data_IF_528224039686
#
_entry.id   IF_528224039686
#
_cell.length_a   1.000
_cell.length_b   1.000
_cell.length_c   1.000
_cell.angle_alpha   90.00
_cell.angle_beta   90.00
_cell.angle_gamma   90.00
#
_symmetry.space_group_name_H-M   'P 1'
#
loop_
_entity.id
_entity.type
_entity.pdbx_description
1 polymer ?
#
# COMPACT_ATOMS: atom_id res chain seq x y z
N UNK A 1 6.59 -22.03 5.15
CA UNK A 1 5.27 -22.24 4.57
C UNK A 1 5.27 -23.32 3.63
N UNK A 2 4.52 -24.95 4.31
CA UNK A 2 4.64 -25.40 3.12
C UNK A 2 3.42 -25.22 2.12
N UNK A 3 3.37 -24.75 1.25
CA UNK A 3 2.01 -24.82 0.45
C UNK A 3 1.75 -25.34 -0.55
N UNK A 4 0.65 -26.24 -0.44
CA UNK A 4 0.04 -26.94 -1.19
C UNK A 4 0.06 -27.16 -2.82
N UNK A 5 0.43 -27.98 -3.78
CA UNK A 5 0.22 -27.09 -5.19
C UNK A 5 -0.52 -27.36 -5.92
N UNK A 6 -1.41 -27.89 -5.34
CA UNK A 6 -3.09 -28.04 -5.64
C UNK A 6 -4.03 -27.01 -5.80
N UNK A 7 -4.43 -26.38 -7.22
CA UNK A 7 -5.23 -24.99 -7.01
C UNK A 7 -6.71 -25.73 -6.41
N UNK A 8 -7.29 -26.07 -5.64
CA UNK A 8 -8.37 -26.69 -5.59
C UNK A 8 -9.56 -25.86 -5.80
N UNK A 9 -9.90 -26.32 -6.86
CA UNK A 9 -10.91 -26.13 -7.43
C UNK A 9 -12.35 -25.75 -6.73
N UNK A 10 -12.33 -24.72 -6.17
CA UNK A 10 -13.25 -24.13 -4.62
C UNK A 10 -14.29 -23.69 -5.01
N UNK A 11 -14.41 -22.97 -6.76
CA UNK A 11 -15.92 -22.01 -6.99
C UNK A 11 -15.40 -20.88 -6.61
N UNK A 12 -16.22 -20.16 -7.66
CA UNK A 12 -16.39 -18.59 -7.61
C UNK A 12 -17.49 -18.18 -6.62
N UNK A 13 -16.76 -17.12 -5.95
CA UNK A 13 -17.68 -16.10 -5.00
C UNK A 13 -17.47 -14.83 -5.63
N UNK A 14 -19.38 -14.21 -5.13
CA UNK A 14 -19.39 -13.03 -5.66
C UNK A 14 -19.00 -12.36 -4.72
N UNK A 15 -17.84 -11.04 -4.82
CA UNK A 15 -16.78 -10.69 -3.64
C UNK A 15 -16.41 -9.06 -4.39
N UNK A 16 -15.96 -8.34 -3.46
CA UNK A 16 -15.28 -6.73 -3.40
C UNK A 16 -13.74 -7.55 -3.38
N UNK A 17 -13.15 -7.59 -4.23
CA UNK A 17 -11.69 -8.27 -3.56
C UNK A 17 -10.97 -7.34 -2.62
N UNK A 18 -10.96 -6.14 -2.81
CA UNK A 18 -10.06 -5.62 -1.50
C UNK A 18 -10.97 -5.59 -0.13
N UNK A 19 -11.82 -5.92 -0.06
CA UNK A 19 -12.77 -6.35 1.37
C UNK A 19 -12.33 -8.13 1.37
N UNK A 20 -12.48 -8.64 1.01
CA UNK A 20 -12.13 -9.61 0.95
C UNK A 20 -10.63 -10.29 1.65
N UNK A 21 -9.61 -8.91 0.85
CA UNK A 21 -8.35 -8.84 1.07
C UNK A 21 -8.31 -8.45 2.52
N UNK A 22 -8.62 -7.17 2.99
CA UNK A 22 -8.97 -7.03 4.43
C UNK A 22 -9.80 -7.92 5.66
N UNK A 23 -10.21 -8.90 5.18
CA UNK A 23 -11.08 -9.67 5.67
C UNK A 23 -9.98 -10.73 6.00
N UNK A 24 -8.82 -11.22 5.31
CA UNK A 24 -7.56 -11.74 4.99
C UNK A 24 -6.62 -11.59 5.91
N UNK A 25 -6.94 -10.32 5.46
CA UNK A 25 -5.35 -9.41 6.68
C UNK A 25 -5.46 -9.48 7.87
N UNK A 26 -6.38 -9.18 8.30
CA UNK A 26 -6.89 -9.03 9.83
C UNK A 26 -6.76 -10.53 10.23
N UNK A 27 -7.27 -11.39 9.77
CA UNK A 27 -6.99 -12.40 10.05
C UNK A 27 -5.45 -13.06 10.74
N UNK A 28 -4.93 -12.66 9.29
CA UNK A 28 -3.53 -13.47 9.34
C UNK A 28 -2.45 -12.74 10.06
N UNK A 29 -2.45 -11.09 10.03
CA UNK A 29 -1.78 -10.35 11.27
C UNK A 29 -2.45 -10.43 12.30
N UNK A 30 -3.76 -11.34 12.98
CA UNK A 30 -3.72 -11.68 14.09
C UNK A 30 -3.14 -12.77 14.47
N UNK A 31 -3.48 -14.00 13.59
CA UNK A 31 -2.79 -15.21 13.83
C UNK A 31 -1.07 -14.52 14.16
N UNK A 32 -0.20 -14.15 12.92
CA UNK A 32 1.34 -13.73 13.28
C UNK A 32 1.36 -13.15 14.59
N UNK A 33 0.61 -11.90 14.81
CA UNK A 33 0.95 -11.31 15.59
C UNK A 33 0.62 -12.43 17.15
N UNK A 34 0.15 -12.69 17.49
CA UNK A 34 -0.85 -13.96 18.49
C UNK A 34 0.25 -15.21 18.49
N UNK A 35 1.07 -15.64 17.78
CA UNK A 35 1.99 -16.88 17.29
C UNK A 35 3.67 -16.43 18.44
N UNK A 36 4.02 -16.94 18.81
CA UNK A 36 5.27 -17.08 19.46
C UNK A 36 6.21 -17.38 18.29
N UNK A 37 7.29 -16.40 18.41
CA UNK A 37 8.80 -17.13 17.35
C UNK A 37 8.83 -19.01 17.61
N UNK A 38 8.90 -19.43 16.42
CA UNK A 38 8.48 -20.38 16.31
C UNK A 38 7.20 -21.10 16.36
N UNK A 39 6.55 -20.91 16.39
CA UNK A 39 4.98 -21.29 16.23
C UNK A 39 4.62 -21.38 14.48
N UNK A 40 3.16 -21.88 14.79
CA UNK A 40 2.65 -21.94 12.76
C UNK A 40 1.54 -21.38 12.59
N UNK A 41 1.18 -20.86 11.69
CA UNK A 41 0.38 -20.59 11.07
C UNK A 41 -0.14 -21.25 9.57
N UNK A 42 -1.47 -21.65 9.99
CA UNK A 42 -1.73 -22.81 8.38
C UNK A 42 -3.01 -21.62 7.88
N UNK A 43 -2.80 -21.48 6.46
CA UNK A 43 -4.67 -21.56 5.62
C UNK A 43 -4.66 -22.46 4.72
N UNK A 44 -6.38 -22.95 4.98
CA UNK A 44 -6.28 -23.63 3.58
C UNK A 44 -7.90 -23.36 3.22
N UNK A 45 -7.76 -23.15 2.12
CA UNK A 45 -9.49 -23.48 1.25
C UNK A 45 -9.66 -24.38 0.67
N UNK A 46 -11.27 -24.35 1.21
CA UNK A 46 -11.52 -25.52 0.28
C UNK A 46 -13.40 -25.52 -0.07
N UNK A 47 -13.81 -25.78 -1.00
CA UNK A 47 -15.02 -25.66 -1.39
C UNK A 47 -15.56 -27.44 -1.04
N UNK A 48 -17.15 -26.93 -0.88
CA UNK A 48 -18.15 -27.09 0.70
C UNK A 48 -19.57 -27.41 -0.14
N UNK A 49 -20.09 -28.24 0.25
CA UNK A 49 -21.57 -28.63 0.02
C UNK A 49 -21.75 -28.60 0.79
N UNK A 50 -23.26 -27.91 1.13
CA UNK A 50 -23.75 -28.76 2.93
C UNK A 50 -24.61 -29.79 2.62
N UNK A 51 -24.06 -30.97 3.57
CA UNK A 51 -25.37 -31.99 3.22
C UNK A 51 -26.51 -31.70 4.49
N UNK A 52 -27.33 -32.34 4.07
CA UNK A 52 -28.88 -32.36 4.53
C UNK A 52 -28.91 -33.17 5.61
N UNK A 53 -28.38 -32.51 6.65
CA UNK A 53 -29.23 -33.26 8.03
C UNK A 53 -29.75 -32.15 8.64
N UNK A 54 -31.08 -32.04 9.11
CA UNK A 54 -31.48 -31.14 10.23
C UNK A 54 -32.87 -30.15 9.63
N UNK A 55 -33.48 -29.70 10.46
CA UNK A 55 -34.82 -29.17 9.41
C UNK A 55 -34.69 -27.94 8.66
N UNK A 56 -35.38 -27.97 7.55
CA UNK A 56 -35.72 -26.50 6.53
C UNK A 56 -35.49 -25.32 7.52
N UNK A 57 -34.10 -24.94 7.59
CA UNK A 57 -34.43 -23.15 7.34
C UNK A 57 -33.77 -22.77 5.97
N UNK A 58 -35.17 -22.04 5.48
CA UNK A 58 -35.50 -21.92 4.03
C UNK A 58 -34.45 -21.13 3.31
N UNK A 59 -32.95 -20.89 3.53
CA UNK A 59 -32.66 -19.83 2.68
C UNK A 59 -30.96 -20.18 2.56
N UNK A 60 -30.70 -21.25 2.82
CA UNK A 60 -29.00 -22.16 2.37
C UNK A 60 -29.14 -23.01 1.82
N UNK A 61 -29.64 -23.20 0.81
CA UNK A 61 -28.96 -24.68 -0.17
C UNK A 61 -27.63 -24.61 -1.03
N UNK A 62 -27.17 -23.64 -0.57
CA UNK A 62 -25.49 -22.89 -1.01
C UNK A 62 -24.55 -23.47 -0.58
N UNK A 63 -23.89 -24.32 -1.83
CA UNK A 63 -22.41 -24.60 -2.08
C UNK A 63 -21.57 -23.36 -1.37
N UNK A 64 -19.99 -23.51 -0.38
CA UNK A 64 -19.68 -22.24 -0.41
C UNK A 64 -18.07 -22.75 0.24
N UNK A 65 -17.42 -21.55 -0.26
CA UNK A 65 -15.97 -21.66 0.06
C UNK A 65 -16.02 -21.38 1.91
N UNK A 66 -15.06 -22.17 1.71
CA UNK A 66 -14.56 -22.09 3.73
C UNK A 66 -12.80 -21.31 3.35
N UNK A 67 -12.10 -20.72 4.32
CA UNK A 67 -10.93 -20.27 4.39
C UNK A 67 -10.89 -20.92 5.79
N UNK A 68 -9.93 -21.37 6.19
CA UNK A 68 -9.39 -21.58 7.49
C UNK A 68 -8.24 -21.07 7.62
N UNK A 69 -7.99 -20.22 8.66
CA UNK A 69 -6.80 -19.75 9.51
C UNK A 69 -6.53 -20.17 10.57
N UNK A 70 -6.05 -21.18 10.96
CA UNK A 70 -5.43 -21.52 12.03
C UNK A 70 -3.49 -21.45 12.36
N UNK A 71 -3.70 -20.86 13.80
CA UNK A 71 -2.38 -20.94 14.56
C UNK A 71 -2.18 -21.73 16.14
N UNK A 72 -0.64 -21.90 15.97
CA UNK A 72 -0.65 -22.74 17.51
C UNK A 72 0.03 -21.37 18.60
N UNK A 73 -1.04 -19.89 18.61
CA UNK A 73 -0.29 -18.86 19.34
C UNK A 73 -1.16 -18.98 20.78
N UNK A 74 -1.16 -17.97 21.31
CA UNK A 74 -2.04 -17.96 22.73
C UNK A 74 -3.08 -18.67 22.69
N UNK A 75 -3.78 -18.55 22.10
CA UNK A 75 -5.35 -19.23 21.99
C UNK A 75 -6.03 -18.19 22.48
N UNK A 76 -7.78 -18.25 22.73
CA UNK A 76 -8.65 -17.55 23.35
C UNK A 76 -8.94 -17.76 24.21
N UNK A 77 -9.23 -17.65 25.76
CA UNK A 77 -9.97 -18.13 27.00
C UNK A 77 -11.15 -18.51 26.29
N UNK A 78 -11.84 -19.11 27.17
CA UNK A 78 -13.62 -19.24 27.00
C UNK A 78 -14.65 -18.63 27.52
N UNK A 79 -14.27 -18.00 28.17
CA UNK A 79 -15.08 -17.06 28.70
C UNK A 79 -14.96 -15.37 27.58
N UNK A 80 -13.97 -15.24 26.77
CA UNK A 80 -13.64 -14.17 25.62
C UNK A 80 -14.39 -14.81 24.41
N UNK A 81 -14.33 -15.54 23.94
CA UNK A 81 -14.58 -16.88 22.62
C UNK A 81 -15.74 -16.21 22.43
N UNK A 82 -16.74 -16.25 22.64
CA UNK A 82 -18.38 -15.24 22.56
C UNK A 82 -18.37 -14.35 22.11
N UNK A 83 -17.25 -13.76 22.66
CA UNK A 83 -17.25 -12.17 22.62
C UNK A 83 -16.38 -11.33 21.42
N UNK A 84 -15.32 -12.15 21.11
CA UNK A 84 -14.31 -12.04 20.25
C UNK A 84 -14.74 -11.73 18.65
N UNK A 85 -16.00 -11.23 18.60
CA UNK A 85 -16.18 -10.43 17.11
C UNK A 85 -17.11 -9.47 17.89
N UNK A 86 -17.14 -8.90 18.81
CA UNK A 86 -17.65 -7.25 19.62
C UNK A 86 -17.10 -6.31 19.44
N UNK A 87 -17.36 -5.34 18.97
CA UNK A 87 -17.06 -4.03 18.85
C UNK A 87 -15.87 -3.66 20.07
N UNK A 88 -14.90 -3.66 20.15
CA UNK A 88 -14.14 -2.31 21.24
C UNK A 88 -13.67 -3.28 22.30
N UNK A 89 -13.94 -4.75 21.90
CA UNK A 89 -13.88 -5.67 22.97
C UNK A 89 -12.60 -6.79 22.84
N UNK A 90 -11.61 -6.85 24.01
CA UNK A 90 -10.31 -7.46 24.05
C UNK A 90 -10.02 -8.48 25.44
N UNK A 91 -9.55 -9.47 24.99
CA UNK A 91 -9.29 -10.19 26.43
C UNK A 91 -8.38 -9.69 27.95
N UNK A 92 -7.53 -9.11 27.05
CA UNK A 92 -6.64 -8.24 28.35
C UNK A 92 -6.15 -6.69 28.12
N UNK A 93 -6.47 -6.01 28.98
CA UNK A 93 -6.35 -4.43 28.95
C UNK A 93 -5.02 -4.32 29.28
N UNK A 94 -4.13 -5.51 29.76
CA UNK A 94 -2.13 -5.27 29.94
C UNK A 94 -1.48 -5.28 28.71
N UNK A 95 -2.40 -5.96 27.81
CA UNK A 95 -1.30 -6.22 25.79
C UNK A 95 -1.56 -4.93 25.28
N UNK A 96 -2.37 -4.16 25.79
CA UNK A 96 -2.11 -2.90 25.06
C UNK A 96 -1.29 -1.89 25.49
N UNK A 97 -0.43 -1.95 26.02
CA UNK A 97 1.35 -1.10 26.16
C UNK A 97 1.98 -1.87 24.69
N UNK A 98 1.83 -2.64 24.70
CA UNK A 98 2.97 -3.19 23.97
C UNK A 98 2.70 -3.53 22.07
N UNK A 99 0.90 -3.98 22.30
CA UNK A 99 0.72 -4.10 20.79
C UNK A 99 -0.58 -3.11 20.68
N UNK A 100 -0.73 -1.74 20.48
CA UNK A 100 -2.09 -1.50 20.68
C UNK A 100 -2.86 -1.63 19.44
N UNK A 101 -3.84 -2.29 19.73
CA UNK A 101 -5.32 -2.60 19.04
C UNK A 101 -6.37 -1.77 19.26
N UNK A 102 -7.47 -1.44 18.70
CA UNK A 102 -8.83 -0.51 18.83
C UNK A 102 -9.70 -1.98 19.16
N UNK A 103 -9.90 -3.15 19.28
CA UNK A 103 -10.56 -4.09 19.68
C UNK A 103 -11.96 -3.64 18.05
N UNK A 104 -11.35 -3.53 17.23
CA UNK A 104 -12.25 -3.15 15.70
C UNK A 104 -11.63 -4.66 14.64
N UNK A 105 -10.85 -4.95 14.62
CA UNK A 105 -10.72 -5.79 13.35
C UNK A 105 -11.69 -7.60 13.37
N UNK A 106 -11.73 -7.74 14.01
CA UNK A 106 -12.36 -8.94 14.25
C UNK A 106 -13.89 -8.35 14.01
N UNK A 107 -14.74 -7.30 14.21
CA UNK A 107 -15.93 -7.21 14.15
C UNK A 107 -16.01 -6.49 12.65
N UNK A 108 -15.27 -5.66 12.18
CA UNK A 108 -14.91 -5.90 10.47
C UNK A 108 -14.74 -6.70 10.00
N UNK A 109 -13.88 -8.04 10.30
CA UNK A 109 -14.18 -9.20 9.37
C UNK A 109 -15.42 -9.84 9.17
N UNK A 110 -16.44 -9.80 10.97
CA UNK A 110 -17.86 -10.32 10.83
C UNK A 110 -18.42 -9.63 9.65
N UNK A 111 -18.37 -7.96 10.00
CA UNK A 111 -19.41 -7.48 9.31
C UNK A 111 -19.17 -7.60 7.81
N UNK A 112 -17.70 -7.39 7.18
CA UNK A 112 -17.52 -7.34 5.74
C UNK A 112 -17.96 -9.12 5.21
N UNK A 113 -17.87 -10.11 6.06
CA UNK A 113 -18.01 -11.19 5.85
C UNK A 113 -19.81 -11.77 5.50
N UNK A 114 -20.09 -10.88 6.75
CA UNK A 114 -21.90 -10.83 6.39
C UNK A 114 -22.21 -9.98 5.39
N UNK A 115 -21.55 -8.98 4.34
CA UNK A 115 -22.14 -8.08 3.82
C UNK A 115 -22.31 -8.98 2.38
N UNK A 116 -21.05 -9.74 2.32
CA UNK A 116 -20.72 -10.79 1.09
C UNK A 116 -21.71 -11.84 1.47
N UNK A 117 -22.79 -11.93 2.31
CA UNK A 117 -23.74 -13.05 2.28
C UNK A 117 -23.17 -14.63 3.23
N UNK A 118 -21.47 -14.04 3.66
CA UNK A 118 -21.24 -15.36 4.16
C UNK A 118 -21.36 -15.43 6.09
N UNK A 119 -20.44 -15.80 6.38
CA UNK A 119 -20.58 -16.38 8.10
C UNK A 119 -19.19 -16.53 8.04
N UNK A 120 -18.41 -15.94 9.41
CA UNK A 120 -16.94 -16.17 10.25
C UNK A 120 -17.62 -17.05 11.46
N UNK A 121 -16.77 -17.82 11.94
CA UNK A 121 -16.66 -18.34 13.03
C UNK A 121 -14.91 -18.47 13.84
N UNK A 122 -15.07 -18.78 15.04
CA UNK A 122 -13.75 -18.61 15.82
C UNK A 122 -14.06 -19.80 16.98
N UNK A 123 -12.72 -20.60 17.29
CA UNK A 123 -12.72 -21.52 17.83
C UNK A 123 -11.56 -21.70 18.23
N UNK A 124 -11.09 -22.12 19.66
CA UNK A 124 -9.70 -22.14 20.17
C UNK A 124 -9.78 -22.72 21.73
N UNK A 125 -9.51 -24.15 22.02
CA UNK A 125 -9.30 -25.13 22.56
C UNK A 125 -8.48 -24.13 24.21
N UNK A 126 -8.49 -23.09 24.02
CA UNK A 126 -8.31 -22.54 25.50
C UNK A 126 -6.71 -21.69 25.44
N UNK A 127 -6.20 -21.05 26.65
CA UNK A 127 -5.66 -20.84 26.32
C UNK A 127 -3.75 -21.63 26.73
N UNK A 128 -2.81 -20.80 25.16
CA UNK A 128 -1.56 -21.50 24.76
C UNK A 128 -1.52 -22.71 23.55
N UNK A 129 -2.78 -22.89 23.45
CA UNK A 129 -3.22 -23.81 22.43
C UNK A 129 -3.53 -23.60 20.80
N UNK A 130 -3.75 -21.95 20.69
CA UNK A 130 -3.90 -21.43 19.31
C UNK A 130 -5.50 -21.19 19.05
N UNK A 131 -5.39 -20.52 18.01
CA UNK A 131 -6.70 -20.20 17.50
C UNK A 131 -7.38 -20.70 16.34
N UNK A 132 -8.48 -20.97 15.47
CA UNK A 132 -8.76 -20.92 14.39
C UNK A 132 -10.22 -20.01 14.02
N UNK A 133 -10.05 -19.33 12.90
CA UNK A 133 -10.87 -18.60 12.16
C UNK A 133 -11.31 -19.37 11.09
N UNK A 134 -13.00 -19.48 11.11
CA UNK A 134 -13.17 -20.29 9.41
C UNK A 134 -14.21 -18.62 9.06
N UNK A 135 -14.00 -18.91 7.80
CA UNK A 135 -14.71 -17.90 6.98
C UNK A 135 -15.41 -18.43 5.91
N UNK A 136 -16.72 -18.54 5.72
CA UNK A 136 -17.78 -19.25 4.78
C UNK A 136 -18.27 -17.97 3.91
N UNK A 137 -17.91 -18.26 2.41
CA UNK A 137 -18.37 -17.50 1.41
C UNK A 137 -19.41 -18.11 0.73
N UNK A 138 -20.77 -18.07 0.24
CA UNK A 138 -21.98 -18.65 -1.01
C UNK A 138 -20.59 -18.99 -2.14
N UNK A 139 -20.93 -19.68 -2.79
CA UNK A 139 -20.32 -20.13 -4.12
C UNK A 139 -21.41 -19.74 -4.99
N UNK A 140 -21.01 -18.83 -5.95
CA UNK A 140 -22.11 -18.74 -7.19
C UNK A 140 -22.58 -19.77 -7.79
N UNK A 141 -23.98 -19.77 -8.06
CA UNK A 141 -24.70 -21.01 -8.61
C UNK A 141 -24.62 -21.32 -9.95
N UNK A 142 -24.06 -20.43 -11.09
CA UNK A 142 -23.64 -20.81 -12.22
C UNK A 142 -22.03 -20.24 -12.50
N UNK A 143 -21.01 -21.21 -12.15
CA UNK A 143 -19.79 -21.12 -12.30
C UNK A 143 -19.38 -20.96 -14.15
N UNK A 144 -20.51 -21.58 -14.83
CA UNK A 144 -19.71 -21.92 -16.16
C UNK A 144 -19.50 -20.98 -16.88
N UNK A 145 -20.92 -20.16 -16.87
CA UNK A 145 -20.73 -18.77 -18.04
C UNK A 145 -19.51 -17.82 -17.53
N UNK A 146 -19.72 -17.68 -16.14
CA UNK A 146 -18.36 -17.03 -15.05
C UNK A 146 -17.06 -17.13 -15.31
N UNK A 147 -16.69 -18.17 -15.10
CA UNK A 147 -15.64 -18.86 -15.63
C UNK A 147 -14.97 -18.92 -17.30
N UNK A 148 -15.93 -18.72 -18.02
CA UNK A 148 -15.86 -18.80 -19.56
C UNK A 148 -15.28 -17.02 -19.82
N UNK A 149 -16.09 -16.45 -19.32
CA UNK A 149 -16.10 -14.74 -19.10
C UNK A 149 -14.81 -14.31 -18.54
N UNK A 150 -14.43 -15.15 -17.82
CA UNK A 150 -13.29 -14.93 -16.61
C UNK A 150 -12.07 -15.27 -17.17
N UNK A 151 -12.34 -16.36 -17.75
CA UNK A 151 -11.09 -16.89 -18.39
C UNK A 151 -10.73 -15.96 -20.15
N UNK A 152 -11.34 -15.90 -20.63
CA UNK A 152 -11.98 -14.98 -21.98
C UNK A 152 -11.03 -13.57 -21.73
N UNK A 153 -11.51 -13.16 -20.31
CA UNK A 153 -10.75 -11.91 -20.33
C UNK A 153 -9.24 -11.90 -19.75
N UNK A 154 -8.75 -13.32 -19.20
CA UNK A 154 -7.60 -13.74 -18.42
C UNK A 154 -6.61 -14.13 -20.43
N UNK A 155 -7.46 -14.81 -21.20
CA UNK A 155 -6.92 -15.15 -22.40
C UNK A 155 -6.13 -13.85 -23.20
N UNK A 156 -7.12 -12.81 -23.13
CA UNK A 156 -6.27 -11.17 -23.44
C UNK A 156 -4.97 -10.54 -22.91
N UNK A 157 -4.78 -11.45 -22.00
CA UNK A 157 -3.50 -11.12 -21.35
C UNK A 157 -2.36 -12.48 -21.19
N UNK A 158 -2.27 -13.65 -21.69
CA UNK A 158 -1.67 -14.86 -21.71
C UNK A 158 -0.12 -14.67 -22.38
N UNK A 159 0.53 -14.88 -21.63
CA UNK A 159 2.12 -14.52 -21.67
C UNK A 159 2.77 -16.22 -21.88
N UNK A 160 1.64 -17.02 -22.36
CA UNK A 160 2.26 -18.29 -23.40
C UNK A 160 3.44 -17.72 -23.30
N UNK A 161 4.75 -19.07 -23.33
CA UNK A 161 5.72 -19.19 -23.37
C UNK A 161 6.80 -18.09 -23.57
N UNK A 162 6.16 -16.79 -23.03
CA UNK A 162 7.14 -15.50 -22.65
C UNK A 162 7.95 -16.46 -21.45
N UNK A 163 9.41 -16.18 -21.85
CA UNK A 163 10.53 -16.69 -20.90
C UNK A 163 10.93 -14.71 -20.21
N UNK A 164 10.58 -15.19 -18.78
CA UNK A 164 11.07 -13.94 -18.06
C UNK A 164 11.93 -13.82 -17.01
N UNK A 165 13.10 -12.99 -17.10
CA UNK A 165 14.09 -12.92 -16.52
C UNK A 165 14.14 -12.37 -15.28
N UNK A 166 13.75 -12.65 -14.27
CA UNK A 166 13.92 -11.62 -12.99
C UNK A 166 14.75 -10.84 -11.85
N UNK A 167 15.43 -9.34 -12.01
CA UNK A 167 16.23 -9.41 -11.24
C UNK A 167 15.92 -8.22 -9.87
N UNK A 168 16.31 -9.07 -8.67
CA UNK A 168 15.81 -8.48 -7.45
C UNK A 168 16.32 -8.98 -6.30
N UNK A 169 16.96 -8.13 -5.62
CA UNK A 169 17.58 -8.59 -4.31
C UNK A 169 16.80 -9.44 -3.08
N UNK A 170 15.32 -8.29 -3.40
CA UNK A 170 14.62 -9.13 -2.32
C UNK A 170 14.21 -10.62 -2.77
N UNK A 171 14.07 -11.40 -1.55
CA UNK A 171 13.60 -12.72 -1.96
C UNK A 171 12.38 -12.74 -1.97
N UNK A 172 11.29 -12.71 -1.27
CA UNK A 172 10.11 -12.11 -1.06
C UNK A 172 9.49 -12.19 -2.45
N UNK A 173 10.04 -11.16 -3.00
CA UNK A 173 9.67 -10.21 -4.61
C UNK A 173 10.33 -11.53 -5.67
N UNK A 174 11.08 -11.87 -5.65
CA UNK A 174 11.50 -12.95 -6.37
C UNK A 174 10.45 -14.63 -6.47
N UNK A 175 10.45 -14.69 -5.54
CA UNK A 175 9.18 -15.74 -4.84
C UNK A 175 8.36 -15.39 -5.41
N UNK A 176 7.62 -14.48 -5.04
CA UNK A 176 6.33 -13.50 -5.63
C UNK A 176 5.64 -14.23 -7.44
N UNK A 177 6.72 -13.29 -7.60
CA UNK A 177 6.98 -13.00 -9.03
C UNK A 177 7.33 -14.04 -9.81
N UNK A 178 8.16 -15.06 -9.14
CA UNK A 178 8.48 -16.75 -10.18
C UNK A 178 7.28 -17.34 -9.82
N UNK A 179 6.58 -17.17 -8.81
CA UNK A 179 5.04 -18.05 -8.62
C UNK A 179 3.83 -17.80 -9.20
N UNK A 180 3.56 -15.86 -9.06
CA UNK A 180 2.73 -15.34 -9.79
C UNK A 180 2.74 -15.65 -11.96
N UNK A 181 4.19 -15.56 -12.60
CA UNK A 181 3.97 -15.38 -13.89
C UNK A 181 3.55 -16.50 -14.18
N UNK A 182 4.04 -17.82 -13.72
CA UNK A 182 3.93 -18.76 -14.56
C UNK A 182 1.96 -19.25 -14.95
N UNK A 183 1.01 -18.61 -13.56
CA UNK A 183 -0.31 -18.65 -13.77
C UNK A 183 -0.91 -18.21 -15.13
N UNK A 184 0.04 -17.44 -15.81
CA UNK A 184 -0.44 -16.68 -16.81
C UNK A 184 0.42 -17.47 -18.39
N UNK A 185 1.05 -18.71 -18.02
CA UNK A 185 1.18 -18.82 -18.81
C UNK A 185 3.07 -18.59 -19.30
N UNK A 186 3.48 -17.88 -18.49
CA UNK A 186 4.88 -17.30 -18.87
C UNK A 186 5.88 -18.62 -18.34
N UNK A 187 7.20 -18.56 -18.60
CA UNK A 187 8.33 -19.37 -17.74
C UNK A 187 9.22 -18.23 -17.11
N UNK A 188 9.45 -18.29 -15.62
CA UNK A 188 9.90 -17.11 -15.24
C UNK A 188 10.87 -18.07 -14.36
N UNK A 189 12.36 -17.38 -14.98
CA UNK A 189 13.29 -17.35 -13.68
C UNK A 189 13.63 -15.86 -12.92
N UNK A 190 14.47 -16.23 -11.36
CA UNK A 190 14.84 -15.11 -11.44
C UNK A 190 16.41 -15.36 -10.67
N UNK A 191 17.12 -13.84 -10.72
CA UNK A 191 18.80 -14.12 -10.00
C UNK A 191 18.45 -13.37 -9.12
N UNK A 192 19.61 -13.11 -8.05
CA UNK A 192 19.74 -11.88 -6.69
C UNK A 192 20.20 -11.15 -7.29
N UNK A 193 21.49 -10.68 -8.61
CA UNK A 193 22.36 -9.71 -8.51
C UNK A 193 22.23 -9.65 -10.07
N UNK A 194 22.62 -8.24 -10.13
CA UNK A 194 23.00 -7.74 -12.00
C UNK A 194 24.48 -8.67 -12.51
N UNK A 195 25.03 -9.40 -11.47
CA UNK A 195 26.26 -9.86 -11.91
C UNK A 195 25.81 -10.71 -12.55
N UNK A 196 25.15 -11.51 -12.05
CA UNK A 196 24.42 -13.20 -12.88
C UNK A 196 23.41 -13.04 -14.06
N UNK A 197 23.19 -11.72 -14.24
CA UNK A 197 22.25 -11.56 -15.18
C UNK A 197 22.73 -11.84 -16.84
N UNK A 198 23.89 -11.58 -17.16
CA UNK A 198 24.77 -11.52 -18.49
C UNK A 198 24.89 -13.22 -18.29
N UNK A 199 25.43 -14.48 -17.45
CA UNK A 199 25.21 -15.41 -17.65
C UNK A 199 23.82 -15.81 -17.88
N UNK A 200 22.92 -15.71 -17.45
CA UNK A 200 21.49 -16.26 -17.01
C UNK A 200 20.87 -16.14 -18.33
N UNK A 201 20.90 -14.71 -19.35
CA UNK A 201 20.48 -14.35 -20.55
C UNK A 201 21.21 -15.57 -21.82
N UNK A 202 22.37 -15.90 -21.72
CA UNK A 202 23.05 -16.84 -22.56
C UNK A 202 22.27 -18.08 -22.28
N UNK A 203 22.03 -18.41 -20.91
CA UNK A 203 21.57 -19.96 -20.22
C UNK A 203 19.87 -20.10 -20.91
N UNK A 204 19.21 -19.18 -20.33
CA UNK A 204 17.43 -18.87 -20.18
C UNK A 204 17.05 -18.70 -21.44
N UNK A 205 17.82 -17.66 -22.37
CA UNK A 205 17.70 -16.98 -23.27
C UNK A 205 15.88 -16.24 -23.18
N UNK A 206 15.81 -15.04 -22.26
CA UNK A 206 14.52 -14.60 -21.91
C UNK A 206 14.49 -13.79 -22.96
N UNK A 207 12.26 -13.61 -23.13
CA UNK A 207 12.42 -12.68 -24.15
C UNK A 207 12.11 -11.25 -23.59
N UNK A 208 11.95 -10.91 -21.92
CA UNK A 208 12.00 -10.04 -21.35
C UNK A 208 12.84 -10.25 -20.02
N UNK A 209 13.77 -9.11 -19.89
CA UNK A 209 13.90 -8.85 -18.24
C UNK A 209 12.82 -7.90 -17.74
N UNK A 210 13.18 -8.03 -16.43
CA UNK A 210 12.09 -7.79 -15.53
C UNK A 210 13.14 -7.27 -13.95
N UNK A 211 13.50 -5.94 -13.98
CA UNK A 211 14.45 -5.57 -12.94
C UNK A 211 13.92 -4.62 -12.14
N UNK A 212 14.85 -4.78 -10.52
CA UNK A 212 14.55 -4.04 -9.56
C UNK A 212 15.61 -2.92 -9.96
N UNK A 213 15.02 -1.81 -9.91
CA UNK A 213 16.23 -0.67 -9.64
C UNK A 213 16.85 -0.16 -8.78
N UNK A 214 16.48 -0.47 -7.35
CA UNK A 214 16.99 -1.02 -5.65
C UNK A 214 17.89 -1.67 -5.45
N UNK A 215 18.69 -1.80 -6.16
CA UNK A 215 19.68 -3.28 -6.17
C UNK A 215 20.93 -2.99 -5.41
N UNK A 216 22.17 -3.94 -4.90
CA UNK A 216 23.15 -3.15 -3.82
C UNK A 216 24.19 -3.75 -5.03
N UNK A 217 25.42 -2.63 -5.01
CA UNK A 217 26.61 -2.35 -5.74
C UNK A 217 26.04 -2.36 -7.27
N UNK A 218 24.69 -2.82 -7.88
CA UNK A 218 24.61 -2.40 -9.24
C UNK A 218 23.25 -1.77 -9.59
N UNK A 219 22.99 -0.91 -9.60
CA UNK A 219 21.20 -0.53 -9.82
C UNK A 219 20.63 -1.00 -11.45
N UNK A 220 19.49 -1.36 -11.10
CA UNK A 220 19.10 -2.04 -12.24
C UNK A 220 19.17 -0.56 -13.68
N UNK A 221 19.88 0.45 -13.81
CA UNK A 221 19.94 1.10 -14.99
C UNK A 221 21.08 0.97 -15.37
N UNK A 222 22.14 0.63 -14.52
CA UNK A 222 22.98 0.75 -15.11
C UNK A 222 23.50 -0.76 -15.61
N UNK A 223 22.57 -1.78 -15.10
CA UNK A 223 22.26 -3.28 -15.54
C UNK A 223 22.05 -3.13 -17.25
N UNK A 224 20.86 -2.42 -17.32
CA UNK A 224 20.35 -2.14 -18.71
C UNK A 224 21.56 -1.64 -19.43
N UNK A 225 22.10 -0.22 -19.25
CA UNK A 225 23.00 0.10 -20.21
C UNK A 225 24.20 -0.55 -20.48
N UNK A 226 24.49 -1.70 -19.30
CA UNK A 226 25.68 -2.76 -19.58
C UNK A 226 25.20 -3.57 -20.49
N UNK A 227 23.98 -4.12 -20.54
CA UNK A 227 23.30 -4.83 -21.76
C UNK A 227 22.95 -4.59 -22.69
N UNK A 228 22.51 -2.68 -23.03
CA UNK A 228 23.42 -2.01 -24.13
C UNK A 228 24.23 -1.97 -24.97
N UNK A 229 25.33 -2.07 -24.26
CA UNK A 229 26.67 -1.92 -24.46
C UNK A 229 26.82 -3.12 -25.11
N UNK A 230 26.02 -4.70 -25.20
CA UNK A 230 27.35 -5.57 -25.17
C UNK A 230 26.80 -5.90 -26.67
N UNK A 231 27.54 -7.09 -26.84
CA UNK A 231 27.86 -6.95 -28.88
C UNK A 231 26.96 -7.87 -29.09
N UNK A 232 26.17 -8.50 -28.84
CA UNK A 232 25.33 -9.77 -29.23
C UNK A 232 23.89 -8.74 -29.68
N UNK A 233 23.53 -8.88 -30.22
CA UNK A 233 22.35 -7.99 -31.26
C UNK A 233 20.73 -8.78 -30.04
N UNK A 234 21.06 -9.91 -29.93
CA UNK A 234 19.56 -10.56 -29.60
C UNK A 234 19.85 -9.91 -27.73
N UNK A 235 21.06 -10.27 -27.33
CA UNK A 235 21.50 -9.17 -26.04
C UNK A 235 20.94 -8.09 -25.50
N UNK A 236 21.74 -7.15 -26.49
CA UNK A 236 21.31 -6.05 -26.72
C UNK A 236 20.61 -5.39 -27.17
N UNK A 237 19.53 -6.00 -27.45
CA UNK A 237 18.13 -5.61 -27.87
C UNK A 237 17.06 -6.21 -26.83
N UNK A 238 17.34 -6.67 -26.22
CA UNK A 238 16.23 -7.84 -25.27
C UNK A 238 15.80 -6.36 -24.17
N UNK A 239 13.99 -6.73 -24.41
CA UNK A 239 13.18 -5.66 -23.63
C UNK A 239 13.35 -5.83 -22.46
N UNK A 240 13.52 -4.94 -22.15
CA UNK A 240 14.06 -4.71 -20.20
C UNK A 240 13.06 -3.85 -19.66
N UNK A 241 12.07 -4.36 -18.68
CA UNK A 241 11.21 -3.26 -17.83
C UNK A 241 12.23 -3.01 -16.73
N UNK A 242 12.74 -1.73 -16.18
CA UNK A 242 12.89 -1.19 -14.72
C UNK A 242 11.38 -0.74 -14.56
N UNK A 243 11.26 -0.89 -12.92
CA UNK A 243 10.25 -0.26 -12.43
C UNK A 243 10.44 1.69 -12.73
N UNK A 244 9.38 2.24 -12.62
CA UNK A 244 8.48 3.54 -13.66
C UNK A 244 9.79 4.11 -13.83
N UNK A 245 9.97 4.85 -14.74
CA UNK A 245 10.66 5.91 -15.40
C UNK A 245 9.93 7.51 -14.53
N UNK A 246 10.51 8.65 -14.54
CA UNK A 246 9.80 9.97 -14.60
C UNK A 246 8.81 10.40 -15.55
N UNK A 247 9.34 9.97 -16.96
CA UNK A 247 8.77 10.24 -17.90
C UNK A 247 7.49 9.31 -18.07
N UNK A 248 7.55 7.60 -17.73
CA UNK A 248 6.21 7.20 -17.43
C UNK A 248 5.90 6.94 -16.39
N UNK A 249 6.22 8.14 -15.31
CA UNK A 249 4.96 8.00 -14.49
C UNK A 249 4.40 9.41 -14.60
N UNK A 250 4.59 10.19 -15.43
CA UNK A 250 4.42 11.36 -16.12
C UNK A 250 2.74 10.40 -16.99
N UNK A 251 3.02 9.83 -17.68
CA UNK A 251 2.57 9.17 -19.32
C UNK A 251 1.10 8.30 -17.97
N UNK A 252 1.88 7.69 -16.81
CA UNK A 252 0.40 6.84 -16.35
C UNK A 252 -0.41 7.68 -15.26
N UNK A 253 -0.18 9.09 -14.88
CA UNK A 253 -0.74 9.87 -14.43
C UNK A 253 -1.58 10.22 -15.65
N UNK A 254 -0.95 10.78 -16.41
CA UNK A 254 -2.17 11.29 -17.87
C UNK A 254 -3.22 10.24 -18.48
N UNK A 255 -2.57 8.86 -18.08
CA UNK A 255 -3.30 7.99 -18.80
C UNK A 255 -4.54 7.48 -17.70
N UNK A 256 -4.41 7.64 -16.34
CA UNK A 256 -5.02 7.49 -15.22
C UNK A 256 -5.54 8.84 -14.41
N UNK A 257 -6.31 9.55 -14.86
CA UNK A 257 -6.23 11.09 -14.38
C UNK A 257 -7.87 11.30 -13.53
N UNK A 258 -7.58 9.91 -13.08
CA UNK A 258 -8.93 9.68 -11.57
C UNK A 258 -8.59 9.16 -10.26
N UNK A 259 -7.04 8.63 -10.84
CA UNK A 259 -6.38 8.13 -9.44
C UNK A 259 -5.28 9.92 -8.84
N UNK A 260 -5.47 9.62 -7.60
CA UNK A 260 -4.04 9.93 -7.31
C UNK A 260 -3.07 9.31 -6.57
N UNK A 261 -1.84 9.47 -6.98
CA UNK A 261 -0.64 9.07 -7.56
C UNK A 261 0.33 8.99 -7.18
N UNK A 262 1.31 8.63 -5.95
CA UNK A 262 2.68 9.69 -5.51
C UNK A 262 3.82 8.12 -5.85
N UNK A 263 4.79 8.58 -6.27
CA UNK A 263 6.15 7.29 -6.18
C UNK A 263 7.16 7.89 -5.70
N UNK A 264 7.60 6.56 -4.88
CA UNK A 264 8.70 6.82 -3.20
C UNK A 264 10.02 6.96 -4.31
N UNK A 265 10.88 7.27 -2.91
CA UNK A 265 12.25 7.54 -3.76
C UNK A 265 13.01 6.39 -4.43
N UNK A 266 12.24 4.91 -4.01
CA UNK A 266 12.64 3.70 -4.47
C UNK A 266 12.25 3.48 -6.29
N UNK A 267 11.29 4.14 -6.46
CA UNK A 267 10.70 4.12 -7.38
C UNK A 267 8.90 3.15 -7.22
N UNK A 268 8.74 3.57 -6.02
CA UNK A 268 7.20 2.24 -5.57
C UNK A 268 6.07 3.31 -6.23
N UNK A 269 4.69 3.45 -6.62
CA UNK A 269 3.78 3.68 -6.94
C UNK A 269 2.87 2.97 -5.98
N UNK A 270 2.42 4.82 -5.20
CA UNK A 270 1.41 4.55 -3.97
C UNK A 270 0.31 4.73 -4.78
N UNK A 271 -0.82 4.17 -4.53
CA UNK A 271 -2.20 4.64 -5.38
C UNK A 271 -3.12 5.26 -4.21
N UNK A 272 -3.39 6.35 -3.98
CA UNK A 272 -4.13 6.81 -2.68
C UNK A 272 -5.57 6.85 -3.46
N UNK A 273 -6.68 6.53 -1.80
CA UNK A 273 -8.17 6.95 -2.23
C UNK A 273 -8.48 7.77 -2.28
N UNK A 274 -9.31 8.58 -3.26
CA UNK A 274 -10.16 10.03 -2.86
C UNK A 274 -9.91 10.76 -1.86
N UNK A 275 -10.02 12.06 -1.56
CA UNK A 275 -9.78 12.69 -0.38
C UNK A 275 -11.23 12.60 0.27
N UNK A 276 -11.47 12.29 1.19
CA UNK A 276 -12.85 12.24 1.86
C UNK A 276 -13.25 13.63 2.23
N UNK A 277 -14.38 13.99 1.78
CA UNK A 277 -15.06 15.39 1.97
C UNK A 277 -14.29 16.15 3.29
N UNK A 278 -14.39 15.21 4.52
CA UNK A 278 -14.10 15.80 5.73
C UNK A 278 -12.80 16.61 5.46
N UNK A 279 -11.66 15.79 4.76
CA UNK A 279 -10.33 16.17 4.94
C UNK A 279 -10.35 16.96 3.84
N UNK A 280 -10.81 16.86 2.74
CA UNK A 280 -10.64 18.10 1.42
C UNK A 280 -11.01 19.58 2.25
N UNK A 281 -12.31 19.69 2.68
CA UNK A 281 -12.28 20.74 3.50
C UNK A 281 -11.66 21.58 4.16
N UNK A 282 -10.87 20.64 4.46
CA UNK A 282 -9.69 21.17 5.65
C UNK A 282 -8.80 21.04 5.28
N UNK A 283 -8.02 20.52 4.13
CA UNK A 283 -6.87 20.66 3.72
C UNK A 283 -6.99 22.32 2.53
N UNK A 284 -8.46 22.27 2.40
CA UNK A 284 -8.67 23.47 1.52
C UNK A 284 -8.82 24.77 2.22
N UNK A 285 -8.93 24.86 3.86
CA UNK A 285 -9.15 25.60 4.54
C UNK A 285 -7.37 26.03 5.14
N UNK A 286 -6.58 24.97 5.05
CA UNK A 286 -5.12 25.32 5.02
C UNK A 286 -5.07 25.83 3.76
N UNK A 287 -4.94 25.32 2.49
CA UNK A 287 -4.63 26.10 1.58
C UNK A 287 -4.77 27.81 1.47
N UNK A 288 -6.49 27.94 1.44
CA UNK A 288 -6.64 28.96 1.28
C UNK A 288 -6.10 29.98 2.53
N UNK A 289 -5.36 29.45 3.64
CA UNK A 289 -5.06 30.52 4.44
C UNK A 289 -3.21 30.98 4.01
N UNK A 290 -2.92 29.71 3.52
CA UNK A 290 -1.60 30.29 2.87
C UNK A 290 -1.41 30.97 1.49
N UNK A 291 -2.47 30.69 0.84
CA UNK A 291 -2.44 31.36 -0.47
C UNK A 291 -3.23 33.20 -0.15
N UNK A 292 -3.87 32.85 1.10
CA UNK A 292 -4.10 34.67 1.45
C UNK A 292 -2.83 35.13 1.73
N UNK A 293 -1.98 34.67 2.54
CA UNK A 293 -0.91 35.06 3.03
C UNK A 293 0.31 35.38 1.71
N UNK A 294 0.39 34.55 0.45
CA UNK A 294 1.35 34.17 0.17
C UNK A 294 1.21 35.69 -0.84
N UNK A 295 -0.02 35.49 -1.16
CA UNK A 295 -0.24 37.05 -2.32
C UNK A 295 0.06 38.13 -1.59
N UNK A 296 -0.36 38.18 -0.05
CA UNK A 296 0.15 39.10 0.44
C UNK A 296 1.43 40.08 0.49
N UNK A 297 2.05 39.03 0.79
CA UNK A 297 3.66 39.33 0.90
C UNK A 297 4.07 39.42 -0.29
N UNK A 298 3.98 38.63 -1.68
CA UNK A 298 4.57 38.39 -3.24
C UNK A 298 5.83 37.96 -2.83
N UNK A 299 6.10 36.78 -1.89
CA UNK A 299 7.88 36.26 -1.64
C UNK A 299 7.28 34.63 -2.42
N UNK A 300 6.32 34.04 -2.80
CA UNK A 300 6.38 32.74 -3.36
C UNK A 300 4.85 32.36 -4.34
N UNK A 301 4.98 31.17 -4.41
CA UNK A 301 3.81 30.34 -5.02
C UNK A 301 3.37 29.50 -4.14
N UNK A 302 1.51 29.48 -4.41
CA UNK A 302 1.17 28.31 -3.28
C UNK A 302 0.65 27.34 -4.19
N UNK A 303 0.49 25.61 -3.52
CA UNK A 303 -0.21 24.76 -4.51
C UNK A 303 -0.78 24.13 -3.64
N UNK A 304 -1.68 23.52 -4.13
CA UNK A 304 -2.73 22.44 -3.58
C UNK A 304 -2.18 21.17 -3.22
N UNK A 305 -3.16 20.37 -2.70
CA UNK A 305 -3.15 18.63 -2.86
C UNK A 305 -3.30 17.77 -3.81
N UNK A 306 -3.38 18.67 -4.58
CA UNK A 306 -3.50 17.94 -6.20
C UNK A 306 -2.06 18.39 -7.46
N UNK A 307 -1.10 18.80 -6.62
CA UNK A 307 0.10 18.96 -7.19
C UNK A 307 0.73 18.72 -6.88
N UNK A 308 2.19 17.60 -7.85
CA UNK A 308 2.86 17.15 -7.33
C UNK A 308 4.04 17.51 -7.84
N UNK A 309 5.52 17.24 -7.01
CA UNK A 309 6.81 17.61 -6.92
C UNK A 309 7.57 16.69 -7.09
N UNK A 310 8.72 16.59 -7.93
CA UNK A 310 9.80 15.42 -8.01
C UNK A 310 11.13 16.41 -7.22
N UNK A 311 10.75 15.17 -6.32
CA UNK A 311 12.35 15.65 -4.82
C UNK A 311 13.66 15.36 -5.43
N UNK A 312 14.80 16.25 -4.96
CA UNK A 312 15.49 15.79 -5.31
C UNK A 312 16.44 14.03 -5.39
N UNK A 313 16.23 13.58 -4.41
CA UNK A 313 16.11 11.56 -4.13
C UNK A 313 14.96 11.46 -5.49
N UNK A 314 14.34 12.09 -6.07
CA UNK A 314 13.78 11.04 -6.93
C UNK A 314 12.47 10.59 -6.75
N UNK A 315 11.71 10.91 -5.56
CA UNK A 315 10.35 10.93 -5.30
C UNK A 315 9.92 11.56 -5.95
N UNK A 316 8.59 11.28 -6.00
CA UNK A 316 7.74 12.11 -6.39
C UNK A 316 5.86 12.55 -5.47
N UNK A 317 5.88 13.50 -4.81
CA UNK A 317 5.12 13.58 -3.46
C UNK A 317 3.72 14.84 -3.79
N UNK A 318 3.37 14.49 -3.05
CA UNK A 318 1.80 15.86 -3.45
C UNK A 318 1.61 16.18 -2.16
N UNK A 319 1.67 16.76 -1.62
CA UNK A 319 1.55 17.48 -0.27
C UNK A 319 0.73 18.47 -0.11
N UNK A 320 -0.87 18.31 0.85
CA UNK A 320 -1.68 19.04 1.25
C UNK A 320 -2.15 20.42 1.13
N UNK A 321 -0.81 21.43 1.19
CA UNK A 321 -0.48 22.62 0.97
C UNK A 321 0.64 22.55 0.72
N UNK A 322 1.58 23.33 -0.25
CA UNK A 322 3.00 23.77 0.14
C UNK A 322 2.93 25.29 -0.69
N UNK A 323 4.43 25.68 -0.11
CA UNK A 323 4.92 27.27 -0.37
C UNK A 323 6.43 26.83 -0.96
N UNK A 324 6.42 27.56 -2.38
CA UNK A 324 8.00 27.96 -3.17
C UNK A 324 8.26 29.44 -3.34
N UNK A 325 9.63 29.73 -3.00
CA UNK A 325 9.90 31.09 -3.05
C UNK A 325 9.95 31.22 -4.20
N UNK A 326 9.47 32.73 -4.58
CA UNK A 326 9.54 32.96 -6.08
C UNK A 326 10.53 32.89 -7.03
N UNK A 327 11.50 33.28 -6.29
CA UNK A 327 13.15 33.08 -7.37
C UNK A 327 13.11 31.80 -7.69
N UNK A 328 13.28 30.90 -6.54
CA UNK A 328 13.60 29.18 -7.07
C UNK A 328 12.46 28.55 -7.96
N UNK A 329 11.03 28.84 -7.94
CA UNK A 329 9.73 28.16 -8.59
C UNK A 329 10.30 29.85 -10.28
N UNK A 330 10.63 30.78 -10.27
CA UNK A 330 10.89 31.36 -11.65
C UNK A 330 12.14 31.37 -12.04
N UNK A 331 13.04 30.27 -12.08
CA UNK A 331 14.27 29.68 -11.95
C UNK A 331 13.84 28.30 -13.14
N UNK A 332 12.80 27.94 -12.84
CA UNK A 332 12.25 26.41 -13.74
C UNK A 332 12.10 26.90 -14.79
N UNK A 333 12.12 26.18 -15.92
CA UNK A 333 11.85 26.44 -17.24
C UNK A 333 10.15 26.54 -17.41
N UNK A 334 9.16 26.71 -18.39
CA UNK A 334 8.02 26.49 -18.50
C UNK A 334 7.97 25.22 -18.38
N UNK A 335 8.71 24.22 -19.31
CA UNK A 335 8.22 22.74 -19.54
C UNK A 335 8.29 22.31 -18.25
N UNK A 336 9.29 22.47 -17.06
CA UNK A 336 9.33 22.11 -15.89
C UNK A 336 8.14 22.39 -15.26
N UNK A 337 7.62 23.51 -14.77
CA UNK A 337 6.56 23.94 -14.76
C UNK A 337 5.03 23.61 -14.57
N UNK A 338 5.28 23.41 -15.80
CA UNK A 338 4.14 22.54 -16.52
C UNK A 338 3.97 20.65 -16.36
N UNK A 339 5.07 20.42 -15.27
CA UNK A 339 5.32 19.06 -15.16
C UNK A 339 5.10 18.88 -13.39
N UNK A 340 5.42 17.47 -13.01
CA UNK A 340 5.64 17.38 -11.70
C UNK A 340 7.28 18.03 -11.75
N UNK A 341 6.58 19.27 -11.18
CA UNK A 341 8.16 20.61 -11.23
C UNK A 341 9.58 19.98 -10.01
N UNK A 342 10.52 19.87 -11.02
CA UNK A 342 11.98 19.12 -10.15
C UNK A 342 12.43 20.18 -8.56
N UNK A 343 11.39 20.17 -8.14
CA UNK A 343 12.13 20.81 -7.14
C UNK A 343 11.07 20.22 -5.72
N UNK A 344 12.22 20.44 -4.52
CA UNK A 344 11.10 20.02 -3.18
C UNK A 344 10.94 21.82 -2.60
N UNK A 345 9.31 22.01 -2.17
CA UNK A 345 8.72 22.79 -1.90
C UNK A 345 9.65 23.58 -0.59
N UNK A 346 9.45 24.96 -0.49
CA UNK A 346 10.28 25.51 1.03
C UNK A 346 9.51 25.21 2.07
N UNK A 347 7.93 24.91 1.80
CA UNK A 347 7.58 24.70 3.19
C UNK A 347 6.39 24.07 2.42
N UNK A 348 6.00 22.79 3.14
CA UNK A 348 4.90 21.49 3.15
C UNK A 348 4.07 21.47 4.50
N UNK A 349 2.79 21.26 4.15
CA UNK A 349 2.03 20.94 5.34
C UNK A 349 1.41 19.52 5.20
N UNK A 350 1.31 18.50 5.47
CA UNK A 350 0.40 17.85 5.57
C UNK A 350 -0.52 17.33 6.42
N UNK A 351 -1.72 16.70 6.68
CA UNK A 351 -2.81 16.53 7.79
C UNK A 351 -3.20 15.42 7.48
N UNK A 352 -2.81 14.88 8.64
CA UNK A 352 -3.65 13.75 8.89
C UNK A 352 -5.24 12.76 8.66
N UNK A 353 -5.47 12.48 8.00
CA UNK A 353 -6.54 11.49 7.60
C UNK A 353 -6.50 10.37 8.29
N UNK A 354 -8.43 9.86 8.14
CA UNK A 354 -7.90 8.59 8.98
C UNK A 354 -7.33 7.61 8.37
N UNK A 355 -7.11 7.39 7.26
CA UNK A 355 -6.69 5.97 6.63
C UNK A 355 -4.94 6.49 6.71
N UNK A 356 -5.03 7.42 7.07
CA UNK A 356 -2.82 7.73 7.64
C UNK A 356 -2.68 7.37 8.60
N UNK A 357 -1.29 6.76 9.17
CA UNK A 357 -0.44 6.12 10.42
C UNK A 357 0.20 7.57 10.66
N UNK A 358 0.50 7.85 11.84
CA UNK A 358 1.17 8.80 12.35
C UNK A 358 2.68 8.67 11.59
N UNK A 359 3.14 7.32 11.94
CA UNK A 359 4.83 6.86 11.51
C UNK A 359 4.93 7.28 9.90
N UNK A 360 4.04 6.71 8.80
CA UNK A 360 4.29 6.73 7.78
C UNK A 360 4.20 8.83 7.10
N UNK A 361 3.30 9.41 7.75
CA UNK A 361 3.30 10.88 7.76
C UNK A 361 4.53 11.76 8.09
N UNK A 362 5.19 10.88 9.74
CA UNK A 362 6.35 11.35 10.11
C UNK A 362 7.63 11.02 9.56
N UNK A 363 7.43 10.26 8.72
CA UNK A 363 8.47 9.88 8.05
C UNK A 363 8.61 10.48 6.64
N UNK A 364 7.40 10.72 5.76
CA UNK A 364 7.15 11.63 4.71
C UNK A 364 8.04 12.96 5.61
N UNK A 365 7.46 13.81 6.22
CA UNK A 365 8.01 15.14 6.80
C UNK A 365 9.85 14.83 7.18
N UNK A 366 9.76 14.04 6.96
CA UNK A 366 11.44 13.76 7.09
C UNK A 366 11.97 14.08 5.87
N UNK A 367 11.78 13.10 5.16
CA UNK A 367 11.84 12.94 3.38
C UNK A 367 12.00 14.59 2.54
N UNK A 368 10.89 15.13 2.94
CA UNK A 368 11.00 16.54 2.69
C UNK A 368 12.19 17.45 3.12
N UNK A 369 12.20 17.27 4.57
CA UNK A 369 13.22 18.08 5.35
C UNK A 369 14.40 17.37 4.55
N UNK A 370 15.09 16.22 4.64
CA UNK A 370 16.41 15.96 3.97
C UNK A 370 16.37 16.21 2.38
N UNK A 371 15.60 16.66 1.74
CA UNK A 371 15.20 16.73 0.42
C UNK A 371 15.11 18.24 0.22
N UNK A 372 15.58 19.37 1.14
CA UNK A 372 15.44 20.89 1.49
C UNK A 372 14.11 21.63 1.24
N UNK A 373 13.10 20.83 1.88
CA UNK A 373 12.24 21.78 2.71
C UNK A 373 12.89 22.36 3.95
N UNK A 374 12.76 24.16 4.32
CA UNK A 374 13.24 24.95 5.34
C UNK A 374 12.07 24.15 6.14
N UNK A 375 10.73 24.30 6.27
CA UNK A 375 9.25 23.94 6.97
C UNK A 375 8.69 22.83 6.56
N UNK A 376 8.37 22.08 7.71
CA UNK A 376 7.50 21.22 7.44
C UNK A 376 5.72 21.09 8.26
N UNK A 377 4.81 21.02 8.36
CA UNK A 377 3.80 21.02 9.14
C UNK A 377 3.07 20.25 9.57
N UNK A 378 2.95 19.28 10.26
CA UNK A 378 2.57 18.01 10.09
C UNK A 378 1.22 18.03 11.55
N UNK A 379 -0.30 17.88 10.80
CA UNK A 379 -1.39 18.30 11.39
C UNK A 379 -1.80 16.67 11.88
N UNK A 380 -1.95 16.54 13.01
CA UNK A 380 -2.56 15.43 13.70
C UNK A 380 -3.70 15.54 14.41
N UNK A 381 -4.90 15.89 13.30
CA UNK A 381 -6.28 16.35 13.86
C UNK A 381 -6.39 15.49 14.69
N UNK A 382 -6.21 14.27 15.15
CA UNK A 382 -7.08 12.71 15.74
C UNK A 382 -6.34 13.24 17.21
N UNK A 383 -5.11 13.81 17.45
CA UNK A 383 -4.74 13.96 18.74
C UNK A 383 -4.70 15.41 19.33
N UNK A 384 -5.25 16.62 17.93
CA UNK A 384 -4.55 17.85 18.02
C UNK A 384 -3.59 18.25 18.14
N UNK A 385 -2.38 17.81 18.04
CA UNK A 385 -1.26 18.04 18.00
C UNK A 385 -0.59 18.65 16.36
N UNK A 386 0.12 18.89 16.42
CA UNK A 386 1.41 19.50 15.22
C UNK A 386 2.66 19.31 15.55
N UNK A 387 2.96 19.07 14.74
CA UNK A 387 4.36 18.58 15.16
C UNK A 387 4.99 19.42 13.64
N UNK A 388 6.02 20.27 13.77
CA UNK A 388 6.77 21.54 13.19
C UNK A 388 8.13 20.53 13.24
N UNK A 389 8.55 20.60 11.78
CA UNK A 389 9.65 19.69 11.47
C UNK A 389 10.45 20.82 10.70
N UNK A 390 12.07 20.83 10.75
CA UNK A 390 13.38 21.69 10.75
C UNK A 390 14.60 21.25 10.30
N UNK A 391 14.91 21.44 9.24
CA UNK A 391 16.40 20.83 9.02
C UNK A 391 17.43 21.08 10.40
N UNK A 392 17.75 19.75 10.66
CA UNK A 392 18.44 19.25 11.87
C UNK A 392 17.84 19.43 13.67
N UNK A 393 16.69 19.67 13.70
CA UNK A 393 16.34 19.66 14.59
C UNK A 393 15.44 18.13 15.11
N UNK A 394 14.95 18.06 16.32
CA UNK A 394 13.98 16.92 16.51
C UNK A 394 12.29 17.70 16.45
N UNK A 395 11.89 17.22 15.58
CA UNK A 395 10.56 17.54 15.55
C UNK A 395 10.12 18.60 16.90
N UNK A 396 9.60 19.84 16.97
CA UNK A 396 8.92 20.09 17.91
C UNK A 396 7.43 19.81 17.59
N UNK A 397 6.77 19.48 19.04
CA UNK A 397 5.23 19.26 18.77
C UNK A 397 4.64 20.48 20.13
N UNK A 398 3.36 20.84 19.37
CA UNK A 398 2.43 21.68 19.74
C UNK A 398 1.37 20.75 20.12
N UNK A 399 0.84 21.14 21.57
CA UNK A 399 -0.71 20.36 21.82
C UNK A 399 -1.81 21.10 21.94
N UNK A 400 -2.48 21.06 20.83
CA UNK A 400 -3.80 21.71 21.04
C UNK A 400 -3.76 23.32 20.47
N UNK A 401 -2.64 23.63 19.52
CA UNK A 401 -2.48 25.06 18.93
C UNK A 401 -3.71 25.76 18.93
N UNK A 402 -3.88 26.89 19.11
CA UNK A 402 -4.82 27.89 18.56
C UNK A 402 -4.27 28.42 17.20
N UNK A 403 -3.28 28.60 17.32
CA UNK A 403 -1.98 29.41 15.89
C UNK A 403 -0.81 28.42 15.75
N UNK A 404 -0.70 28.22 14.65
CA UNK A 404 1.07 27.15 14.38
C UNK A 404 1.93 28.67 13.62
N UNK A 405 2.81 29.38 14.05
CA UNK A 405 3.35 30.21 13.41
C UNK A 405 4.88 29.61 12.44
N UNK A 406 5.18 29.77 11.27
CA UNK A 406 5.54 29.82 10.53
C UNK A 406 6.68 30.48 10.89
N UNK A 407 7.06 31.41 11.27
CA UNK A 407 8.62 32.58 11.75
C UNK A 407 9.80 31.47 11.76
N UNK A 408 10.87 31.82 11.41
CA UNK A 408 11.38 32.73 10.46
C UNK A 408 11.04 32.90 9.04
N UNK A 409 10.71 31.15 8.55
CA UNK A 409 10.74 30.70 7.49
C UNK A 409 9.95 31.47 6.39
N UNK A 410 8.71 31.81 6.49
CA UNK A 410 7.65 32.46 6.54
C UNK A 410 7.09 33.35 7.23
N UNK A 411 8.10 34.72 7.11
CA UNK A 411 7.78 36.26 8.12
C UNK A 411 6.28 36.02 8.14
N UNK A 412 5.43 36.39 9.51
CA UNK A 412 4.12 36.69 9.92
C UNK A 412 3.47 35.72 9.60
N UNK A 413 3.32 34.54 9.51
CA UNK A 413 2.36 33.43 8.76
C UNK A 413 2.45 32.97 9.99
N UNK A 414 0.79 32.78 10.21
CA UNK A 414 0.37 31.47 11.14
C UNK A 414 -0.93 30.94 10.95
N UNK A 415 -1.01 29.79 10.67
CA UNK A 415 -1.96 29.09 10.56
C UNK A 415 -3.12 29.23 11.94
N UNK A 416 -4.31 29.16 10.74
CA UNK A 416 -5.48 29.31 12.44
C UNK A 416 -5.50 27.95 12.46
N UNK A 417 -5.51 27.66 13.49
CA UNK A 417 -6.17 26.31 13.69
C UNK A 417 -7.91 25.80 13.86
N UNK A 418 -8.53 26.41 14.29
CA UNK A 418 -9.45 26.68 14.64
C UNK A 418 -10.76 26.17 13.44
N UNK A 419 -10.46 25.97 11.89
CA UNK A 419 -10.85 25.39 11.22
C UNK A 419 -10.58 24.57 10.55
N UNK A 420 -9.48 24.13 11.22
CA UNK A 420 -8.50 22.98 11.08
C UNK A 420 -8.67 21.89 11.51
N UNK A 421 -9.05 22.25 13.43
CA UNK A 421 -9.73 20.92 14.05
C UNK A 421 -10.92 20.14 13.16
#
# INVERSE_FOLDING_TARGET
MEYNRDRPDVGLVSCDPSRLQQVIWNLLSNAIKFTSSGGKVAVKLEGRRKEEQGEAIQNLKASFAQIVISDTGKGISPDFLPHVFEYFRQADGSITRQHGGLGLGLAIVRHLVEQHGGEVTADSPGDGQGATFTVKLPLLADQSQTRQNLDSARQSIALNGIRVLIVDDEKDVRDFLTFALPQYGAIATAVTSAREVIKEIEQFKPHVLVSDIGMPLEDGYSLIQRIRSYPDPATKNLPAIAQITREQFYEFCQANPDLRIERTAAGEVVIMPPTFSDTGNRSGKVYQQLANWSDQNGTGETFDSSTGFTLPNGATRSPDASWIKSDRWNALTEEEKASFAPICPDFVIELRSSSDTLSSLQAKMQEYIDNGAALGFLIDRKNRTVHLYRPNHTPEILDNPETVSADPELPEFALRMAKVW
#
